data_IF_032148748179
#
_entry.id   IF_032148748179
#
_cell.length_a   1.000
_cell.length_b   1.000
_cell.length_c   1.000
_cell.angle_alpha   90.00
_cell.angle_beta   90.00
_cell.angle_gamma   90.00
#
_symmetry.space_group_name_H-M   'P 1'
#
loop_
_entity.id
_entity.type
_entity.pdbx_description
1 polymer ?
#
# COMPACT_ATOMS: atom_id res chain seq x y z
N UNK A 1 8.81 23.88 -6.35
CA UNK A 1 9.86 22.60 -6.45
C UNK A 1 8.95 21.84 -6.63
N UNK A 2 9.29 20.53 -7.58
CA UNK A 2 8.96 19.36 -7.74
C UNK A 2 9.06 18.65 -6.50
N UNK A 3 8.02 17.51 -6.21
CA UNK A 3 8.08 16.97 -5.56
C UNK A 3 9.31 15.50 -5.39
N UNK A 4 10.04 15.22 -4.77
CA UNK A 4 11.13 13.80 -5.33
C UNK A 4 10.23 13.17 -5.58
N UNK A 5 10.80 12.61 -6.40
CA UNK A 5 9.97 10.57 -7.04
C UNK A 5 10.26 10.37 -5.94
N UNK A 6 8.67 9.12 -5.65
CA UNK A 6 8.74 8.41 -4.79
C UNK A 6 9.50 7.55 -4.26
N UNK A 7 10.45 7.00 -5.40
CA UNK A 7 12.02 6.29 -5.29
C UNK A 7 12.77 6.96 -4.26
N UNK A 8 13.34 8.59 -5.40
CA UNK A 8 14.00 8.98 -4.24
C UNK A 8 14.05 9.56 -2.84
N UNK A 9 12.36 9.78 -2.36
CA UNK A 9 12.50 9.94 -1.40
C UNK A 9 12.57 8.79 0.01
N UNK A 10 12.31 7.75 -1.09
CA UNK A 10 12.16 6.38 -0.40
C UNK A 10 14.26 5.81 -0.09
N UNK A 11 14.73 6.42 -0.26
CA UNK A 11 15.85 5.65 -0.85
C UNK A 11 16.80 6.84 0.48
N UNK A 12 16.16 8.29 0.00
CA UNK A 12 16.75 9.82 0.89
C UNK A 12 16.67 8.80 2.65
N UNK A 13 15.30 8.53 3.32
CA UNK A 13 14.44 8.03 4.29
C UNK A 13 15.32 6.61 4.50
N UNK A 14 15.41 5.74 3.65
CA UNK A 14 16.75 4.42 4.12
C UNK A 14 18.13 5.25 4.55
N UNK A 15 18.66 5.76 3.49
CA UNK A 15 19.75 6.54 4.69
C UNK A 15 19.90 7.12 5.91
N UNK A 16 19.02 8.28 5.83
CA UNK A 16 18.34 8.67 7.38
C UNK A 16 18.49 8.00 8.76
N UNK A 17 18.28 6.68 7.95
CA UNK A 17 17.84 5.30 9.18
C UNK A 17 19.04 4.77 9.70
N UNK A 18 19.74 4.96 8.24
CA UNK A 18 21.29 4.40 8.59
C UNK A 18 20.76 2.46 7.98
N UNK A 19 19.87 2.47 6.98
CA UNK A 19 19.66 1.48 6.60
C UNK A 19 20.53 1.69 5.02
N UNK A 20 21.24 0.16 4.94
CA UNK A 20 21.84 0.17 3.66
C UNK A 20 21.02 0.12 2.29
N UNK A 21 20.96 1.06 1.19
CA UNK A 21 20.60 0.70 0.05
C UNK A 21 21.10 -0.47 -0.65
N UNK A 22 20.73 -1.78 -0.83
CA UNK A 22 21.24 -2.44 -1.91
C UNK A 22 19.98 -2.69 -2.99
N UNK A 23 20.81 -3.33 -4.07
CA UNK A 23 20.31 -3.40 -5.30
C UNK A 23 18.70 -3.98 -5.36
N UNK A 24 18.55 -5.20 -4.57
CA UNK A 24 17.19 -5.82 -4.58
C UNK A 24 15.87 -4.69 -3.88
N UNK A 25 16.30 -3.72 -3.16
CA UNK A 25 15.87 -2.88 -2.78
C UNK A 25 14.79 -1.59 -3.13
N UNK A 26 16.20 -1.34 -4.16
CA UNK A 26 15.97 -0.08 -5.07
C UNK A 26 15.49 -0.47 -6.11
N UNK A 27 15.61 -2.04 -6.99
CA UNK A 27 14.49 -2.20 -8.21
C UNK A 27 13.13 -2.12 -7.09
N UNK A 28 13.06 -3.20 -6.08
CA UNK A 28 11.65 -3.20 -5.87
C UNK A 28 11.05 -1.92 -5.84
N UNK A 29 11.52 -1.20 -4.88
CA UNK A 29 11.28 0.38 -5.33
C UNK A 29 10.76 0.95 -6.66
N UNK A 30 11.50 0.76 -7.74
CA UNK A 30 11.51 1.14 -9.20
C UNK A 30 10.20 0.63 -9.75
N UNK A 31 10.20 -0.61 -9.48
CA UNK A 31 9.57 -1.68 -9.79
C UNK A 31 7.70 -1.57 -9.37
N UNK A 32 7.93 -0.76 -8.18
CA UNK A 32 6.51 -0.38 -7.23
C UNK A 32 5.99 0.75 -7.93
N UNK A 33 7.06 1.82 -8.05
CA UNK A 33 6.53 2.91 -8.60
C UNK A 33 6.31 3.16 -10.27
N UNK A 34 6.32 1.81 -11.07
CA UNK A 34 6.51 1.73 -12.35
C UNK A 34 4.97 1.34 -12.58
N UNK A 35 3.85 0.19 -11.15
CA UNK A 35 3.10 -0.11 -11.71
C UNK A 35 2.14 0.68 -11.14
N UNK A 36 0.82 0.71 -11.45
CA UNK A 36 -0.23 1.31 -10.96
C UNK A 36 -1.11 0.47 -9.69
N UNK A 37 -1.81 1.35 -8.86
CA UNK A 37 -2.42 1.58 -7.55
C UNK A 37 -1.39 0.37 -6.86
N UNK A 38 -2.11 -0.81 -6.55
CA UNK A 38 -2.04 -1.91 -5.26
C UNK A 38 -1.34 -3.01 -5.71
N UNK A 39 -0.26 -3.45 -6.36
CA UNK A 39 0.05 -4.43 -6.70
C UNK A 39 0.23 -5.34 -5.57
N UNK A 40 0.24 -6.92 -6.32
CA UNK A 40 0.51 -7.43 -4.94
C UNK A 40 2.33 -7.78 -5.42
N UNK A 41 2.84 -9.19 -4.75
CA UNK A 41 3.97 -9.29 -4.64
C UNK A 41 4.08 -10.07 -6.10
N UNK A 42 2.97 -10.90 -6.59
CA UNK A 42 3.77 -11.50 -8.38
C UNK A 42 3.98 -10.27 -9.05
N UNK A 43 2.81 -9.19 -8.99
CA UNK A 43 3.03 -8.29 -10.13
C UNK A 43 4.72 -7.66 -9.63
N UNK A 44 5.06 -7.03 -9.03
CA UNK A 44 5.83 -6.38 -8.39
C UNK A 44 7.21 -7.05 -8.84
N UNK A 45 7.05 -8.94 -8.70
CA UNK A 45 8.35 -9.51 -8.62
C UNK A 45 8.40 -9.83 -10.46
N UNK A 46 7.69 -9.37 -10.82
CA UNK A 46 7.49 -9.66 -12.56
C UNK A 46 8.03 -8.20 -13.16
N UNK A 47 7.62 -6.75 -12.75
CA UNK A 47 8.42 -5.56 -12.75
C UNK A 47 9.89 -6.04 -12.50
N UNK A 48 10.59 -6.14 -11.32
CA UNK A 48 11.43 -6.77 -10.57
C UNK A 48 12.60 -6.99 -11.38
N UNK A 49 11.92 -8.41 -12.23
CA UNK A 49 12.98 -9.10 -13.13
C UNK A 49 12.76 -8.46 -14.39
N UNK A 50 11.74 -7.46 -14.99
CA UNK A 50 12.16 -6.66 -16.34
C UNK A 50 13.57 -5.58 -15.94
N UNK A 51 14.09 -5.48 -14.67
CA UNK A 51 15.13 -5.03 -14.10
C UNK A 51 16.38 -5.49 -14.02
N UNK A 52 16.45 -6.92 -13.86
CA UNK A 52 17.54 -8.04 -13.85
C UNK A 52 16.96 -9.11 -13.08
N UNK A 53 17.62 -10.27 -13.40
CA UNK A 53 17.38 -11.41 -12.76
C UNK A 53 17.04 -11.21 -11.11
N UNK A 54 16.37 -11.64 -10.81
CA UNK A 54 16.03 -11.89 -9.15
C UNK A 54 15.66 -12.86 -8.97
N UNK A 55 15.96 -13.57 -7.36
CA UNK A 55 14.81 -14.64 -7.07
C UNK A 55 13.60 -14.31 -6.38
N UNK A 56 12.25 -15.11 -6.21
CA UNK A 56 11.23 -14.18 -5.86
C UNK A 56 11.77 -14.49 -4.25
N UNK A 57 12.17 -15.10 -3.79
CA UNK A 57 12.55 -14.91 -2.45
C UNK A 57 13.21 -13.86 -2.10
N UNK A 58 14.41 -13.07 -2.61
CA UNK A 58 14.90 -11.79 -2.92
C UNK A 58 14.08 -10.65 -2.95
N UNK A 59 12.87 -10.67 -3.70
CA UNK A 59 11.42 -9.85 -3.88
C UNK A 59 10.73 -9.94 -2.21
N UNK A 60 11.08 -10.97 -1.81
CA UNK A 60 9.88 -11.03 -0.68
C UNK A 60 10.22 -10.34 0.43
N UNK A 61 11.96 -10.31 0.66
CA UNK A 61 13.06 -10.18 2.09
C UNK A 61 13.33 -8.91 1.74
N UNK A 62 13.22 -7.96 0.48
CA UNK A 62 13.49 -6.85 -0.09
C UNK A 62 11.85 -6.05 0.41
N UNK A 63 10.83 -6.58 0.22
CA UNK A 63 9.29 -5.84 0.84
C UNK A 63 9.34 -5.99 2.10
N UNK A 64 9.69 -7.27 2.38
CA UNK A 64 9.36 -7.18 4.05
C UNK A 64 10.25 -6.06 4.91
N UNK A 65 11.59 -5.91 4.37
CA UNK A 65 12.65 -4.95 5.10
C UNK A 65 11.92 -3.63 4.37
N UNK A 66 11.24 -3.39 3.63
CA UNK A 66 10.86 -2.32 3.38
C UNK A 66 9.62 -1.84 3.85
N UNK A 67 9.00 -2.79 4.17
CA UNK A 67 7.39 -2.48 4.88
C UNK A 67 8.28 -2.09 6.41
N UNK A 68 9.04 -3.09 7.23
CA UNK A 68 9.66 -2.70 8.59
C UNK A 68 10.52 -1.61 9.07
N UNK A 69 10.85 -1.06 7.35
CA UNK A 69 11.46 0.09 7.92
C UNK A 69 10.46 1.46 7.25
N UNK A 70 9.31 1.38 7.42
CA UNK A 70 7.76 2.36 7.17
C UNK A 70 8.29 3.21 5.72
N UNK A 71 9.01 2.26 4.94
CA UNK A 71 9.07 2.77 3.50
C UNK A 71 7.49 2.55 2.14
N UNK A 72 7.38 1.02 2.51
CA UNK A 72 6.32 0.77 2.35
C UNK A 72 5.39 0.55 3.18
N UNK A 73 4.17 0.49 2.56
CA UNK A 73 2.92 -0.04 3.85
C UNK A 73 1.67 -1.38 2.43
N UNK A 74 1.28 -2.28 3.48
CA UNK A 74 0.79 -3.07 2.72
C UNK A 74 -0.50 -3.29 3.23
N UNK A 75 -1.52 -3.95 2.51
CA UNK A 75 -3.20 -3.74 2.87
C UNK A 75 -3.14 -5.29 2.64
N UNK A 76 -4.14 -5.92 3.28
CA UNK A 76 -4.53 -7.30 3.44
C UNK A 76 -5.93 -7.28 3.68
N UNK A 77 -6.46 -7.96 3.00
CA UNK A 77 -8.04 -8.86 3.65
C UNK A 77 -8.08 -10.17 3.39
N UNK A 78 -8.63 -10.83 4.71
CA UNK A 78 -8.79 -11.78 4.73
C UNK A 78 -7.77 -13.00 4.30
N UNK A 79 -7.64 -13.59 3.17
CA UNK A 79 -6.74 -14.90 2.48
C UNK A 79 -6.39 -14.13 0.78
N UNK A 80 -6.54 -12.89 0.54
CA UNK A 80 -6.29 -12.55 -0.33
C UNK A 80 -4.80 -12.13 0.04
N UNK A 81 -4.19 -11.81 -1.50
CA UNK A 81 -2.45 -11.84 -1.51
C UNK A 81 -2.16 -10.08 -0.45
N UNK A 82 -1.16 -9.74 -0.12
CA UNK A 82 -0.99 -8.50 0.45
C UNK A 82 -0.83 -7.88 -0.70
N UNK A 83 -1.14 -6.47 -0.41
CA UNK A 83 -0.86 -5.47 -1.89
C UNK A 83 -0.16 -4.16 -1.15
N UNK A 84 0.66 -4.11 -2.44
CA UNK A 84 1.69 -2.90 -1.46
C UNK A 84 1.41 -1.87 -2.25
N UNK A 85 2.01 -0.74 -1.52
CA UNK A 85 2.25 0.85 -1.85
C UNK A 85 3.02 1.73 -0.94
N UNK A 86 3.97 2.69 -1.08
CA UNK A 86 4.54 3.70 -0.62
C UNK A 86 3.80 4.62 0.16
N UNK A 87 4.46 4.48 1.79
CA UNK A 87 3.85 4.73 3.21
C UNK A 87 3.76 6.21 3.10
N UNK A 88 2.77 6.76 3.41
CA UNK A 88 2.60 8.61 3.79
C UNK A 88 3.74 9.42 4.12
N UNK A 89 4.60 8.24 4.89
CA UNK A 89 5.98 9.23 4.65
C UNK A 89 6.65 9.19 3.68
N UNK A 90 6.51 8.34 2.76
CA UNK A 90 7.69 8.66 1.06
C UNK A 90 6.43 9.45 0.56
N UNK A 91 5.31 9.09 0.23
CA UNK A 91 4.15 9.97 -0.55
C UNK A 91 4.02 11.89 0.32
N UNK A 92 4.43 11.81 1.60
CA UNK A 92 3.13 13.13 1.72
C UNK A 92 2.07 13.00 2.17
N UNK A 93 1.38 11.81 1.46
CA UNK A 93 -0.33 11.57 1.44
C UNK A 93 -0.46 10.23 2.69
N UNK A 94 -1.37 10.67 3.64
CA UNK A 94 -1.98 9.51 4.88
C UNK A 94 -3.71 8.98 3.43
N UNK A 95 -3.92 7.71 3.31
CA UNK A 95 -5.06 7.71 3.18
C UNK A 95 -5.37 5.93 3.83
N UNK A 96 -6.56 5.92 3.77
CA UNK A 96 -6.84 4.81 4.55
C UNK A 96 -7.54 3.81 3.03
N UNK A 97 -7.67 2.55 2.90
CA UNK A 97 -8.63 1.63 1.72
C UNK A 97 -9.68 1.45 2.06
N UNK A 98 -10.15 1.09 1.24
CA UNK A 98 -11.20 -0.13 0.85
C UNK A 98 -11.29 -1.26 -0.05
N UNK A 99 -11.23 -2.43 0.04
CA UNK A 99 -11.01 -3.54 -0.94
C UNK A 99 -12.08 -4.79 -0.68
N UNK A 100 -12.19 -4.83 -2.27
CA UNK A 100 -13.38 -5.61 -2.18
C UNK A 100 -12.95 -7.31 -2.06
N UNK A 101 -13.79 -7.81 -1.26
CA UNK A 101 -13.67 -9.02 -1.05
C UNK A 101 -14.13 -10.07 -2.35
N UNK A 102 -14.76 -9.50 -3.20
CA UNK A 102 -15.06 -10.22 -4.71
C UNK A 102 -14.17 -10.70 -5.44
N UNK A 103 -13.11 -9.51 -5.89
CA UNK A 103 -12.25 -9.46 -6.55
C UNK A 103 -10.46 -9.07 -6.37
N UNK A 104 -10.66 -8.93 -4.88
CA UNK A 104 -9.29 -8.32 -4.72
C UNK A 104 -9.35 -6.80 -4.70
N UNK A 105 -9.90 -5.59 -5.73
CA UNK A 105 -9.65 -4.44 -6.07
C UNK A 105 -9.90 -3.59 -4.90
N UNK A 106 -8.59 -2.98 -4.92
CA UNK A 106 -8.50 -1.61 -3.57
C UNK A 106 -8.98 -0.25 -3.81
N UNK A 107 -9.31 0.35 -3.48
CA UNK A 107 -9.84 1.91 -3.57
C UNK A 107 -9.17 2.66 -2.46
N UNK A 108 -8.16 3.50 -2.80
CA UNK A 108 -8.06 4.76 -1.75
C UNK A 108 -9.31 5.56 -1.36
N UNK A 109 -9.07 5.67 0.13
CA UNK A 109 -10.37 6.79 0.50
C UNK A 109 -9.23 7.31 1.46
N UNK A 110 -9.64 9.08 0.82
CA UNK A 110 -9.08 10.62 1.84
C UNK A 110 -9.64 9.61 3.23
N UNK A 111 -8.44 10.44 4.30
CA UNK A 111 -8.52 9.76 5.78
C UNK A 111 -10.08 10.59 6.25
N UNK A 112 -10.12 11.95 5.98
CA UNK A 112 -11.08 12.44 5.98
C UNK A 112 -12.60 12.06 6.23
N UNK A 113 -12.73 10.60 5.15
CA UNK A 113 -14.03 9.98 5.18
C UNK A 113 -14.57 9.81 6.50
N UNK A 114 -12.97 8.83 7.49
CA UNK A 114 -12.79 8.48 8.41
C UNK A 114 -13.00 8.94 9.71
N UNK A 115 -13.20 10.93 9.47
CA UNK A 115 -12.74 10.96 10.49
C UNK A 115 -14.05 11.25 11.80
N UNK A 116 -15.37 11.14 11.20
CA UNK A 116 -16.47 10.56 12.04
C UNK A 116 -15.93 9.73 13.36
N UNK A 117 -15.74 8.17 12.38
CA UNK A 117 -14.93 7.20 13.31
C UNK A 117 -13.49 7.16 14.11
N UNK A 118 -12.87 8.20 13.62
CA UNK A 118 -11.93 8.80 14.76
C UNK A 118 -12.20 9.36 15.88
N UNK A 119 -13.07 10.71 15.64
CA UNK A 119 -13.68 11.29 16.83
C UNK A 119 -14.35 10.60 17.98
N UNK A 120 -15.35 9.60 17.10
CA UNK A 120 -15.61 8.91 18.44
C UNK A 120 -15.04 7.71 19.26
N UNK A 121 -13.23 7.46 18.47
CA UNK A 121 -12.47 6.44 19.41
C UNK A 121 -12.10 7.20 20.31
N UNK A 122 -12.24 8.34 19.83
CA UNK A 122 -10.89 9.90 20.52
C UNK A 122 -11.24 9.98 21.67
N UNK A 123 -12.70 10.40 21.71
CA UNK A 123 -13.54 10.19 22.81
C UNK A 123 -13.56 9.75 23.89
N UNK A 124 -13.44 8.55 23.56
CA UNK A 124 -13.00 6.89 24.45
C UNK A 124 -11.99 6.68 25.24
N UNK A 125 -10.83 7.63 24.42
CA UNK A 125 -9.56 7.31 24.90
C UNK A 125 -9.02 6.45 23.90
N UNK A 126 -9.43 5.94 22.91
CA UNK A 126 -8.61 5.15 21.63
C UNK A 126 -7.51 5.84 21.08
N UNK A 127 -6.60 5.30 20.27
CA UNK A 127 -5.58 6.18 19.38
C UNK A 127 -6.13 5.34 17.96
N UNK A 128 -7.04 5.82 17.05
CA UNK A 128 -6.64 5.01 15.52
C UNK A 128 -5.64 5.24 14.41
N UNK A 129 -5.80 4.05 13.85
CA UNK A 129 -4.28 4.37 12.93
C UNK A 129 -4.78 3.97 11.86
N UNK A 130 -5.02 5.40 11.11
CA UNK A 130 -6.21 5.50 9.90
C UNK A 130 -5.16 5.23 8.65
N UNK A 131 -4.48 5.29 8.51
CA UNK A 131 -3.40 5.06 7.23
C UNK A 131 -3.14 3.52 7.37
N UNK A 132 -3.89 2.71 8.05
CA UNK A 132 -3.31 1.31 7.88
C UNK A 132 -4.90 0.43 8.35
N UNK A 133 -5.84 1.21 7.78
CA UNK A 133 -7.06 0.54 8.16
C UNK A 133 -7.68 0.44 6.61
N UNK A 134 -8.30 -0.64 6.28
CA UNK A 134 -8.90 -1.35 5.04
C UNK A 134 -10.32 -1.98 5.53
N UNK A 135 -11.06 -1.02 5.00
CA UNK A 135 -12.49 -1.03 5.23
C UNK A 135 -12.37 -2.37 4.04
N UNK A 136 -13.20 -3.60 4.60
CA UNK A 136 -14.02 -4.68 3.73
C UNK A 136 -15.51 -4.31 2.79
N UNK A 137 -15.35 -4.16 1.72
CA UNK A 137 -16.41 -3.46 0.70
C UNK A 137 -16.63 -4.80 -0.55
N UNK A 138 -17.84 -4.61 -1.10
CA UNK A 138 -18.02 -5.37 -2.28
C UNK A 138 -18.15 -4.31 -3.20
N UNK A 139 -17.23 -4.07 -4.48
CA UNK A 139 -17.47 -3.48 -5.39
C UNK A 139 -18.72 -3.23 -6.14
N UNK A 140 -18.84 -2.30 -7.16
CA UNK A 140 -20.09 -2.20 -8.00
C UNK A 140 -20.12 -3.56 -8.77
N UNK A 141 -19.29 -4.62 -9.42
CA UNK A 141 -18.78 -4.77 -10.32
C UNK A 141 -18.96 -6.45 -9.76
N UNK A 142 -18.99 -6.98 -8.04
CA UNK A 142 -19.11 -7.82 -8.04
C UNK A 142 -20.37 -7.82 -7.20
N UNK A 143 -21.26 -6.65 -6.86
CA UNK A 143 -22.20 -6.28 -6.36
C UNK A 143 -23.60 -7.16 -7.33
N UNK A 144 -23.91 -8.44 -6.88
CA UNK A 144 -25.53 -8.58 -7.41
C UNK A 144 -26.64 -7.40 -7.67
N UNK A 145 -26.90 -7.83 -9.38
CA UNK A 145 -27.76 -7.10 -9.90
C UNK A 145 -28.92 -6.06 -8.86
N UNK A 146 -29.49 -7.00 -8.31
CA UNK A 146 -31.01 -6.64 -7.26
C UNK A 146 -30.50 -5.66 -6.23
N UNK A 147 -29.64 -5.09 -5.84
CA UNK A 147 -29.27 -4.44 -5.17
C UNK A 147 -29.17 -2.44 -5.47
N UNK A 148 -29.61 -2.33 -6.78
CA UNK A 148 -29.23 -1.33 -7.44
C UNK A 148 -30.83 -0.86 -7.72
N UNK A 149 -31.89 -1.74 -7.81
CA UNK A 149 -33.28 -0.75 -7.94
C UNK A 149 -34.19 -0.37 -6.54
N UNK A 150 -33.15 0.07 -5.15
CA UNK A 150 -34.13 0.17 -4.20
C UNK A 150 -33.67 1.40 -3.83
N UNK A 151 -33.83 2.61 -4.41
CA UNK A 151 -33.77 3.95 -3.73
C UNK A 151 -34.55 4.85 -4.58
#
# INVERSE_FOLDING_TARGET
>A
MPTPEPVEQALVLLRERGDRVTEPRRRVLEALASLPGHPDVTEVHAAVQQLGPTHLATTYRALEHLCAAGILTHVHLDHAPARYHFAAQVTGVAHAHAACRGCGSVLDLPTEVLQPAREHLEARGYRPHLGHTALSVTCPDCAPADRRAGR
#
